data_IF_189048928339
#
_entry.id   IF_189048928339
#
_cell.length_a   1.000
_cell.length_b   1.000
_cell.length_c   1.000
_cell.angle_alpha   90.00
_cell.angle_beta   90.00
_cell.angle_gamma   90.00
#
_symmetry.space_group_name_H-M   'P 1'
#
loop_
_entity.id
_entity.type
_entity.pdbx_description
1 polymer ?
#
# COMPACT_ATOMS: atom_id res chain seq x y z
N UNK A 1 -4.21 -11.22 19.53
CA UNK A 1 -4.53 -12.46 18.48
C UNK A 1 -3.56 -13.60 18.15
N UNK A 2 -3.79 -14.50 17.76
CA UNK A 2 -3.19 -15.62 17.14
C UNK A 2 -2.94 -15.72 15.67
N UNK A 3 -1.53 -15.15 14.93
CA UNK A 3 -0.80 -15.13 13.50
C UNK A 3 -0.86 -16.50 12.82
N UNK A 4 -0.87 -16.84 11.60
CA UNK A 4 -0.23 -17.40 10.87
C UNK A 4 0.37 -19.05 11.23
N UNK A 5 1.55 -18.23 12.13
CA UNK A 5 2.82 -19.27 12.60
C UNK A 5 2.84 -19.23 13.97
N UNK A 6 1.41 -19.19 14.73
CA UNK A 6 0.97 -19.52 15.88
C UNK A 6 1.41 -18.67 16.93
N UNK A 7 2.15 -17.45 16.93
CA UNK A 7 2.32 -16.65 17.67
C UNK A 7 0.91 -15.77 18.32
N UNK A 8 0.93 -15.43 19.71
CA UNK A 8 -0.05 -14.27 19.53
C UNK A 8 0.39 -13.38 19.76
N UNK A 9 -0.25 -12.41 18.90
CA UNK A 9 0.27 -10.97 18.61
C UNK A 9 -0.52 -9.54 19.08
N UNK A 10 0.06 -8.54 18.96
CA UNK A 10 -0.93 -7.47 19.48
C UNK A 10 -0.79 -6.67 18.34
N UNK A 11 -2.01 -5.13 17.74
CA UNK A 11 -1.83 -4.42 16.58
C UNK A 11 -0.76 -3.15 16.81
N UNK A 12 -0.10 -3.78 16.70
CA UNK A 12 1.38 -2.12 17.17
C UNK A 12 1.67 -1.66 15.54
N UNK A 13 2.37 -0.78 15.88
CA UNK A 13 3.08 -0.54 14.52
C UNK A 13 4.28 -1.53 13.78
N UNK A 14 4.89 -1.94 14.98
CA UNK A 14 6.57 -2.94 14.33
C UNK A 14 5.11 -4.31 14.10
N UNK A 15 4.75 -4.73 14.92
CA UNK A 15 3.74 -5.48 14.22
C UNK A 15 3.01 -5.69 12.93
N UNK A 16 2.57 -4.25 12.62
CA UNK A 16 1.31 -3.95 11.22
C UNK A 16 2.81 -3.80 10.14
N UNK A 17 3.42 -3.52 10.17
CA UNK A 17 5.18 -2.90 9.87
C UNK A 17 5.20 -4.61 9.15
N UNK A 18 5.37 -5.44 9.97
CA UNK A 18 5.99 -6.83 9.83
C UNK A 18 5.23 -7.32 8.74
N UNK A 19 3.99 -7.61 8.74
CA UNK A 19 2.83 -8.01 8.11
C UNK A 19 2.58 -7.49 6.99
N UNK A 20 2.81 -6.12 6.61
CA UNK A 20 2.99 -5.34 5.49
C UNK A 20 4.10 -5.38 4.36
N UNK A 21 5.01 -5.56 5.27
CA UNK A 21 6.59 -5.85 4.23
C UNK A 21 6.63 -7.34 3.80
N UNK A 22 6.17 -8.15 4.52
CA UNK A 22 5.40 -9.42 3.90
C UNK A 22 4.69 -9.63 2.69
N UNK A 23 3.83 -8.66 3.09
CA UNK A 23 2.76 -8.66 1.90
C UNK A 23 2.98 -7.52 0.44
N UNK A 24 3.79 -6.86 0.45
CA UNK A 24 3.97 -5.74 -0.51
C UNK A 24 5.07 -6.74 -1.40
N UNK A 25 5.88 -7.69 -1.08
CA UNK A 25 6.01 -9.03 -2.10
C UNK A 25 5.26 -9.14 -3.15
N UNK A 26 4.03 -9.18 -2.28
CA UNK A 26 2.74 -10.13 -3.39
C UNK A 26 2.26 -8.96 -4.43
N UNK A 27 1.84 -7.77 -4.40
CA UNK A 27 1.86 -6.86 -5.08
C UNK A 27 2.20 -6.89 -6.55
N UNK A 28 0.87 -7.02 -7.33
CA UNK A 28 1.37 -6.68 -9.01
C UNK A 28 1.86 -5.44 -9.47
N UNK A 29 2.18 -5.15 -10.50
CA UNK A 29 2.38 -4.24 -11.32
C UNK A 29 0.88 -3.57 -11.66
N UNK A 30 1.14 -2.26 -11.81
CA UNK A 30 -0.52 -1.54 -12.03
C UNK A 30 -1.40 -1.75 -12.83
N UNK A 31 -0.80 -2.59 -13.64
CA UNK A 31 -2.08 -2.92 -14.71
C UNK A 31 -1.86 -4.25 -15.22
N UNK A 32 -1.43 -5.06 -13.85
CA UNK A 32 -1.86 -6.56 -14.15
C UNK A 32 -3.18 -6.74 -12.99
N UNK A 33 -3.14 -7.98 -12.78
CA UNK A 33 -4.91 -8.30 -12.02
C UNK A 33 -4.26 -8.51 -10.44
N UNK A 34 -5.38 -7.53 -9.86
CA UNK A 34 -5.51 -7.24 -8.49
C UNK A 34 -6.82 -8.22 -7.78
N UNK A 35 -7.62 -8.38 -8.68
CA UNK A 35 -8.82 -9.47 -8.69
C UNK A 35 -8.44 -10.42 -7.43
N UNK A 36 -7.44 -10.84 -6.90
CA UNK A 36 -7.22 -11.72 -6.07
C UNK A 36 -6.42 -11.07 -5.08
N UNK A 37 -5.88 -9.52 -4.61
CA UNK A 37 -5.09 -9.27 -4.11
C UNK A 37 -5.22 -9.30 -2.41
N UNK A 38 -6.36 -9.40 -2.18
CA UNK A 38 -6.88 -9.57 -0.55
C UNK A 38 -6.35 -10.87 0.10
N UNK A 39 -6.97 -11.93 -0.21
CA UNK A 39 -5.70 -13.16 -0.28
C UNK A 39 -4.44 -13.29 -0.20
N UNK A 40 -3.76 -12.44 -1.16
CA UNK A 40 -2.43 -12.43 -0.91
C UNK A 40 -1.79 -11.24 0.42
N UNK A 41 -2.65 -10.74 0.42
CA UNK A 41 -1.91 -9.64 1.58
C UNK A 41 -2.35 -9.47 3.12
N UNK A 42 -3.35 -10.39 3.46
CA UNK A 42 -4.26 -10.65 4.43
C UNK A 42 -3.51 -11.66 5.32
N UNK A 43 -2.99 -11.92 6.61
CA UNK A 43 -2.40 -13.24 7.30
C UNK A 43 -1.46 -13.49 6.49
N UNK A 44 -0.53 -12.75 6.85
CA UNK A 44 0.99 -12.85 6.17
C UNK A 44 1.82 -13.69 7.34
N UNK A 45 3.01 -14.58 6.79
CA UNK A 45 3.61 -15.55 8.20
C UNK A 45 4.39 -14.62 8.37
N UNK A 46 5.11 -14.59 9.99
CA UNK A 46 6.46 -14.20 10.96
C UNK A 46 6.00 -14.11 11.95
N UNK A 47 7.09 -14.31 13.06
CA UNK A 47 6.34 -14.47 14.25
C UNK A 47 5.97 -12.87 14.71
N UNK A 48 6.21 -11.61 14.20
CA UNK A 48 5.46 -10.41 14.44
C UNK A 48 4.54 -10.12 13.67
N UNK A 49 3.80 -10.96 12.15
CA UNK A 49 3.35 -9.99 11.69
C UNK A 49 1.90 -10.54 12.52
N UNK A 50 1.28 -9.37 12.28
CA UNK A 50 -0.12 -9.07 12.62
C UNK A 50 -0.69 -9.84 11.79
N UNK A 51 -2.13 -10.22 11.94
CA UNK A 51 -2.56 -11.25 10.71
C UNK A 51 -3.99 -10.48 10.57
N UNK A 52 -4.70 -9.31 11.01
CA UNK A 52 -5.52 -9.06 10.27
C UNK A 52 -4.96 -7.63 9.82
N UNK A 53 -4.29 -7.81 8.77
CA UNK A 53 -3.76 -6.06 8.19
C UNK A 53 -3.45 -6.60 6.63
N UNK A 54 -3.62 -4.98 5.76
CA UNK A 54 -4.07 -4.60 4.44
C UNK A 54 -3.56 -3.84 4.36
N UNK A 55 -3.61 -3.33 2.46
CA UNK A 55 -3.35 -1.86 2.54
C UNK A 55 -4.55 -1.19 2.49
N UNK A 56 -4.60 -0.17 1.62
CA UNK A 56 -5.39 0.96 1.29
C UNK A 56 -5.93 1.17 -0.85
N UNK A 57 -6.59 1.05 -1.10
CA UNK A 57 -6.24 0.96 -2.43
C UNK A 57 -7.39 2.05 -2.79
N UNK A 58 -6.63 2.87 -3.98
CA UNK A 58 -6.75 3.74 -4.62
C UNK A 58 -7.17 3.62 -5.87
N UNK A 59 -8.24 3.75 -6.30
CA UNK A 59 -8.51 3.34 -7.95
C UNK A 59 -8.63 4.69 -8.75
N UNK A 60 -7.34 5.07 -9.91
CA UNK A 60 -7.95 6.59 -10.43
C UNK A 60 -7.77 5.54 -11.96
N UNK A 61 -8.99 7.08 -12.79
CA UNK A 61 -8.94 6.68 -14.66
C UNK A 61 -7.58 7.16 -15.09
N UNK A 62 -7.21 5.93 -16.26
CA UNK A 62 -5.94 5.88 -16.93
C UNK A 62 -6.25 7.52 -17.71
N UNK A 63 -7.25 8.15 -17.59
CA UNK A 63 -6.82 9.38 -18.51
C UNK A 63 -8.25 10.83 -17.98
N UNK A 64 -7.53 11.73 -18.07
CA UNK A 64 -8.53 13.21 -17.58
C UNK A 64 -8.08 13.97 -18.58
N UNK A 65 -8.64 15.52 -18.16
CA UNK A 65 -8.37 16.28 -18.89
C UNK A 65 -6.99 16.99 -18.38
N UNK A 66 -6.10 17.24 -19.25
CA UNK A 66 -4.81 18.13 -18.76
C UNK A 66 -4.40 18.53 -17.02
N UNK A 67 -5.11 19.34 -16.91
CA UNK A 67 -5.16 20.06 -15.70
C UNK A 67 -5.56 19.34 -14.71
N UNK A 68 -6.42 18.40 -14.66
CA UNK A 68 -6.67 17.38 -13.67
C UNK A 68 -5.64 16.53 -13.52
N UNK A 69 -5.15 15.98 -14.91
CA UNK A 69 -4.10 15.03 -14.92
C UNK A 69 -2.93 15.62 -13.97
N UNK A 70 -2.64 16.34 -14.11
CA UNK A 70 -1.50 17.37 -13.07
C UNK A 70 -1.81 17.45 -11.85
N UNK A 71 -2.92 17.64 -11.62
CA UNK A 71 -3.13 17.76 -10.18
C UNK A 71 -3.08 16.13 -9.54
N UNK A 72 -3.55 15.59 -10.47
CA UNK A 72 -3.82 13.52 -9.80
C UNK A 72 -2.43 13.31 -9.53
N UNK A 73 -1.58 13.20 -10.30
CA UNK A 73 0.08 13.24 -10.19
C UNK A 73 0.47 13.69 -8.98
N UNK A 74 0.09 15.43 -8.87
CA UNK A 74 0.96 16.01 -7.99
C UNK A 74 0.40 15.45 -6.49
N UNK A 75 -0.62 15.31 -6.22
CA UNK A 75 -1.54 14.98 -5.11
C UNK A 75 -0.74 13.80 -4.68
N UNK A 76 -1.67 12.36 -5.77
CA UNK A 76 -1.05 11.05 -4.94
C UNK A 76 0.69 11.00 -5.49
N UNK A 77 1.39 12.18 -6.04
CA UNK A 77 2.66 11.33 -6.07
C UNK A 77 3.47 12.11 -4.22
N UNK A 78 2.83 13.15 -3.60
CA UNK A 78 2.56 13.72 -2.60
C UNK A 78 2.64 12.24 -1.33
N UNK A 79 1.02 12.04 -1.91
CA UNK A 79 0.48 10.76 -0.99
C UNK A 79 1.48 10.21 -0.63
N UNK A 80 2.22 9.40 -2.01
CA UNK A 80 3.34 8.36 -1.74
C UNK A 80 4.99 8.60 -1.09
N UNK A 81 5.00 10.03 -1.43
CA UNK A 81 6.47 10.42 -0.69
C UNK A 81 6.30 10.94 0.16
N UNK A 82 6.11 12.47 0.68
CA UNK A 82 5.88 13.16 1.42
C UNK A 82 4.91 12.71 2.60
N UNK A 83 3.81 12.38 2.38
CA UNK A 83 2.28 11.83 3.06
C UNK A 83 3.02 10.52 4.23
N UNK A 84 3.98 9.72 3.20
CA UNK A 84 4.55 8.85 4.25
C UNK A 84 5.93 8.93 5.21
N UNK A 85 5.80 10.26 5.19
CA UNK A 85 7.02 10.49 6.63
C UNK A 85 6.04 10.20 7.75
N UNK A 86 6.79 9.41 8.85
CA UNK A 86 6.32 9.49 10.57
C UNK A 86 5.79 9.86 11.03
N UNK A 87 5.55 11.60 10.47
CA UNK A 87 5.07 12.82 11.25
C UNK A 87 3.41 12.92 10.68
N UNK A 88 2.93 12.62 8.99
CA UNK A 88 1.83 12.65 8.24
C UNK A 88 1.64 11.70 8.06
N UNK A 89 1.64 10.61 9.06
CA UNK A 89 0.84 8.84 8.75
C UNK A 89 0.47 9.05 10.60
N UNK A 90 -1.28 8.99 10.46
CA UNK A 90 -2.26 8.52 10.78
C UNK A 90 -2.42 7.50 12.24
N UNK A 91 -2.39 7.70 13.56
CA UNK A 91 -2.24 6.46 13.97
C UNK A 91 -3.54 5.29 13.43
N UNK A 92 -2.54 4.26 13.71
CA UNK A 92 -3.31 2.51 13.67
C UNK A 92 -2.60 2.62 11.92
N UNK A 93 -2.01 3.15 11.22
CA UNK A 93 -1.20 2.92 9.68
C UNK A 93 0.01 2.96 9.84
N UNK A 94 0.71 2.52 8.95
CA UNK A 94 2.53 2.78 8.80
C UNK A 94 2.43 2.80 7.66
N UNK A 95 3.42 3.62 7.69
CA UNK A 95 4.34 3.91 6.63
C UNK A 95 4.58 2.64 5.29
N UNK A 96 3.98 2.84 4.01
CA UNK A 96 4.53 1.96 2.89
C UNK A 96 5.59 1.47 2.86
N UNK A 97 6.19 0.48 2.33
CA UNK A 97 7.04 -0.28 1.96
C UNK A 97 7.58 0.38 0.90
N UNK A 98 8.89 1.19 0.54
CA UNK A 98 9.29 1.47 -0.60
C UNK A 98 8.97 1.22 -2.35
N UNK A 99 9.08 -0.39 -2.14
CA UNK A 99 8.37 -1.25 -3.36
C UNK A 99 6.90 -1.01 -3.56
N UNK A 100 6.22 -1.00 -2.64
CA UNK A 100 4.75 -0.62 -2.77
C UNK A 100 4.42 0.66 -3.06
N UNK A 101 5.21 2.14 -2.23
CA UNK A 101 4.84 2.84 -3.03
C UNK A 101 5.20 3.41 -4.52
N UNK A 102 6.42 2.56 -4.47
CA UNK A 102 6.45 2.65 -6.39
C UNK A 102 5.96 2.01 -7.11
N UNK A 103 5.13 0.90 -7.01
CA UNK A 103 3.98 0.70 -7.62
C UNK A 103 2.85 1.82 -7.78
N UNK A 104 2.36 2.01 -7.11
CA UNK A 104 1.40 3.39 -7.11
C UNK A 104 2.39 4.55 -8.14
N UNK A 105 3.68 4.78 -7.74
CA UNK A 105 4.43 6.19 -8.26
C UNK A 105 4.44 5.79 -9.53
N UNK A 106 4.46 4.44 -10.57
CA UNK A 106 4.57 3.93 -11.78
C UNK A 106 3.11 4.60 -12.85
N UNK A 107 2.20 3.99 -11.23
CA UNK A 107 0.64 3.93 -11.72
C UNK A 107 0.34 5.42 -12.05
N UNK A 108 0.89 6.17 -11.29
CA UNK A 108 0.47 8.03 -12.17
C UNK A 108 1.30 8.45 -13.41
N UNK A 109 2.42 7.68 -13.68
CA UNK A 109 3.28 7.63 -14.79
C UNK A 109 2.50 7.02 -16.03
N UNK A 110 1.15 6.18 -15.96
CA UNK A 110 0.15 5.68 -16.70
C UNK A 110 -0.72 6.58 -16.78
N UNK A 111 -1.04 7.62 -16.47
CA UNK A 111 -1.84 8.60 -16.04
C UNK A 111 -2.01 9.73 -17.33
N UNK A 112 -2.89 9.45 -18.49
CA UNK A 112 -2.92 10.24 -19.90
C UNK A 112 -3.76 11.70 -19.91
N UNK A 113 -3.32 12.51 -20.45
CA UNK A 113 -4.20 13.47 -20.55
C UNK A 113 -5.18 13.10 -22.15
N UNK A 114 -6.26 13.55 -22.13
CA UNK A 114 -7.42 13.20 -22.94
C UNK A 114 -7.24 14.85 -23.77
#
# INVERSE_FOLDING_TARGET
LMNRDGFFVLPTSETLKAAIKEASLTLPNPDEDWSGIIDKVVNQPGENSYPITSFSFIILRKTYDPVKAELVKEFFGWVLTEGEKPENVLEGYVPLPPEAAQIGLKALEMIKEV
#
